data_IF_487993205847
#
_entry.id   IF_487993205847
#
_cell.length_a   1.000
_cell.length_b   1.000
_cell.length_c   1.000
_cell.angle_alpha   90.00
_cell.angle_beta   90.00
_cell.angle_gamma   90.00
#
_symmetry.space_group_name_H-M   'P 1'
#
loop_
_entity.id
_entity.type
_entity.pdbx_description
1 polymer ?
#
# COMPACT_ATOMS: atom_id res chain seq x y z
N UNK A 1 -22.26 39.98 -4.20
CA UNK A 1 -22.73 39.24 -2.66
C UNK A 1 -21.91 40.27 -1.87
N UNK A 2 -22.46 41.13 -1.11
CA UNK A 2 -21.51 42.19 -0.13
C UNK A 2 -21.30 41.34 1.36
N UNK A 3 -19.82 41.25 1.22
CA UNK A 3 -19.28 40.82 2.48
C UNK A 3 -19.42 41.74 3.55
N UNK A 4 -20.19 41.73 4.39
CA UNK A 4 -20.25 42.91 5.31
C UNK A 4 -19.42 41.92 6.29
N UNK A 5 -18.25 42.49 6.87
CA UNK A 5 -17.02 42.19 8.19
C UNK A 5 -18.23 42.50 9.50
N UNK A 6 -18.73 41.56 9.92
CA UNK A 6 -19.27 41.75 11.14
C UNK A 6 -18.09 41.87 12.00
N UNK A 7 -18.68 42.93 13.66
CA UNK A 7 -17.58 43.14 14.38
C UNK A 7 -16.35 42.12 15.02
N UNK A 8 -17.18 40.61 15.05
CA UNK A 8 -16.21 39.85 15.78
C UNK A 8 -15.48 39.03 14.90
N UNK A 9 -15.61 39.72 13.39
CA UNK A 9 -14.38 38.91 12.58
C UNK A 9 -13.70 39.66 12.78
N UNK A 10 -13.18 41.18 13.37
CA UNK A 10 -12.21 41.59 13.20
C UNK A 10 -11.51 41.05 15.10
N UNK A 11 -12.57 40.70 15.41
CA UNK A 11 -12.37 39.79 16.65
C UNK A 11 -11.43 38.97 16.44
N UNK A 12 -11.64 38.22 15.89
CA UNK A 12 -11.34 36.76 15.90
C UNK A 12 -9.83 37.09 14.81
N UNK A 13 -9.90 37.63 13.88
CA UNK A 13 -8.65 38.60 13.07
C UNK A 13 -7.27 39.10 14.08
N UNK A 14 -7.79 39.73 14.70
CA UNK A 14 -6.80 40.21 16.24
C UNK A 14 -6.62 39.33 17.18
N UNK A 15 -7.35 38.27 17.24
CA UNK A 15 -6.73 37.16 18.31
C UNK A 15 -5.96 36.19 17.57
N UNK A 16 -6.49 35.53 16.09
CA UNK A 16 -5.50 34.93 15.13
C UNK A 16 -4.42 35.56 14.98
N UNK A 17 -4.30 36.57 14.78
CA UNK A 17 -2.62 37.55 14.08
C UNK A 17 -2.05 37.76 15.48
N UNK A 18 -2.26 38.06 16.89
CA UNK A 18 -1.57 37.63 17.93
C UNK A 18 -1.35 36.84 18.33
N UNK A 19 -2.18 35.66 18.10
CA UNK A 19 -1.64 34.03 18.69
C UNK A 19 -0.79 34.21 17.41
N UNK A 20 -0.52 34.37 16.38
CA UNK A 20 0.35 33.95 15.59
C UNK A 20 1.27 34.70 15.44
N UNK A 21 1.47 36.04 16.16
CA UNK A 21 3.11 36.74 16.55
C UNK A 21 3.24 36.12 17.48
N UNK A 22 2.48 35.48 18.50
CA UNK A 22 3.63 35.23 19.68
C UNK A 22 4.32 33.35 19.08
N UNK A 23 3.26 32.99 18.38
CA UNK A 23 4.02 31.46 17.61
C UNK A 23 5.66 31.82 16.67
N UNK A 24 4.90 32.69 16.20
CA UNK A 24 6.35 33.23 15.23
C UNK A 24 7.60 33.95 16.29
N UNK A 25 7.47 34.28 16.79
CA UNK A 25 8.26 34.44 17.90
C UNK A 25 9.35 33.17 18.42
N UNK A 26 8.12 32.54 19.30
CA UNK A 26 9.01 31.29 19.73
C UNK A 26 9.65 30.50 18.61
N UNK A 27 8.97 30.23 17.78
CA UNK A 27 9.83 29.45 16.32
C UNK A 27 11.02 30.65 16.03
N UNK A 28 11.21 32.08 16.35
CA UNK A 28 12.51 32.64 15.58
C UNK A 28 13.14 32.42 16.84
N UNK A 29 12.87 32.50 17.98
CA UNK A 29 13.84 31.51 19.22
C UNK A 29 14.22 30.38 19.02
N UNK A 30 13.22 29.23 18.68
CA UNK A 30 14.29 27.87 18.26
C UNK A 30 14.90 27.85 17.60
N UNK A 31 14.80 28.89 15.88
CA UNK A 31 15.87 29.09 15.05
C UNK A 31 16.79 29.22 15.38
N UNK A 32 17.11 30.47 16.34
CA UNK A 32 18.15 30.98 16.49
C UNK A 32 18.99 29.88 17.78
N UNK A 33 18.49 29.06 18.23
CA UNK A 33 18.89 28.37 19.52
C UNK A 33 19.56 26.86 18.57
N UNK A 34 18.58 26.84 17.26
CA UNK A 34 19.18 25.41 16.44
C UNK A 34 20.60 25.81 15.77
N UNK A 35 20.00 27.49 15.60
CA UNK A 35 21.99 28.40 14.85
C UNK A 35 22.80 27.76 15.84
N UNK A 36 22.79 28.22 16.97
CA UNK A 36 23.89 28.21 17.50
C UNK A 36 24.62 26.65 17.74
N UNK A 37 23.22 25.41 17.94
CA UNK A 37 23.92 24.01 18.41
C UNK A 37 24.18 23.69 17.57
N UNK A 38 23.77 23.75 16.31
CA UNK A 38 24.89 23.57 14.81
C UNK A 38 26.24 24.13 14.59
N UNK A 39 26.50 25.37 15.27
CA UNK A 39 27.89 25.87 15.20
C UNK A 39 28.71 25.27 16.37
N UNK A 40 28.08 24.93 17.61
CA UNK A 40 28.88 24.62 18.63
C UNK A 40 28.92 22.95 18.51
N UNK A 41 28.12 21.90 17.40
CA UNK A 41 28.44 20.51 16.66
C UNK A 41 29.53 20.49 15.46
N UNK A 42 29.51 21.86 14.82
CA UNK A 42 30.83 21.51 13.93
C UNK A 42 29.67 21.46 12.69
N UNK A 43 30.95 20.58 12.09
CA UNK A 43 31.16 19.20 10.77
C UNK A 43 30.61 18.25 11.14
N UNK A 44 30.76 17.68 12.52
CA UNK A 44 30.44 16.29 12.75
C UNK A 44 29.37 15.56 12.26
N UNK A 45 29.39 14.58 11.93
CA UNK A 45 28.20 13.54 11.07
C UNK A 45 27.08 13.27 12.32
N UNK A 46 25.99 13.91 12.46
CA UNK A 46 24.99 13.53 13.45
C UNK A 46 24.33 12.12 13.26
N UNK A 47 24.69 11.23 14.32
CA UNK A 47 24.02 10.07 14.45
C UNK A 47 22.46 9.96 15.22
N UNK A 48 21.53 9.95 14.51
CA UNK A 48 19.80 9.92 15.10
C UNK A 48 20.09 8.04 15.53
N UNK A 49 19.32 8.16 16.67
CA UNK A 49 18.32 7.04 17.30
C UNK A 49 17.18 6.73 16.21
N UNK A 50 16.77 5.64 16.45
CA UNK A 50 15.76 5.19 15.37
C UNK A 50 14.15 6.19 15.76
N UNK A 51 14.43 6.34 17.31
CA UNK A 51 13.27 7.05 17.83
C UNK A 51 13.35 8.67 17.07
N UNK A 52 14.26 9.34 17.46
CA UNK A 52 14.91 10.84 16.77
C UNK A 52 14.61 10.77 15.35
N UNK A 53 14.70 9.67 14.72
CA UNK A 53 14.46 9.42 13.12
C UNK A 53 12.65 9.77 13.26
N UNK A 54 12.44 8.71 13.87
CA UNK A 54 10.70 8.45 13.69
C UNK A 54 10.12 9.97 13.82
N UNK A 55 10.39 10.62 14.93
CA UNK A 55 10.27 12.07 15.65
C UNK A 55 10.10 12.94 14.18
N UNK A 56 11.36 12.98 13.33
CA UNK A 56 11.79 13.92 12.20
C UNK A 56 10.76 13.76 10.93
N UNK A 57 10.62 12.02 10.94
CA UNK A 57 10.01 11.70 9.84
C UNK A 57 8.57 12.06 9.78
N UNK A 58 7.82 12.07 10.79
CA UNK A 58 6.36 11.98 11.46
C UNK A 58 6.32 13.64 10.67
N UNK A 59 7.09 14.36 11.78
CA UNK A 59 6.84 16.00 11.33
C UNK A 59 7.09 16.50 10.33
N UNK A 60 8.27 15.88 9.46
CA UNK A 60 8.65 16.26 8.00
C UNK A 60 7.59 16.00 6.65
N UNK A 61 6.80 14.47 6.72
CA UNK A 61 5.69 14.43 6.12
C UNK A 61 4.91 15.66 5.86
N UNK A 62 4.57 16.08 7.03
CA UNK A 62 3.28 17.17 7.08
C UNK A 62 3.66 18.36 6.36
N UNK A 63 5.35 18.62 6.57
CA UNK A 63 5.71 19.57 6.10
C UNK A 63 5.59 19.54 4.19
N UNK A 64 6.25 18.39 4.24
CA UNK A 64 6.31 17.88 2.99
C UNK A 64 7.41 18.24 2.03
N UNK A 65 7.83 18.44 1.05
CA UNK A 65 9.02 17.90 0.16
C UNK A 65 9.34 19.60 0.03
N UNK A 66 8.79 20.33 -0.61
CA UNK A 66 8.63 21.68 -0.82
C UNK A 66 9.30 22.38 0.23
N UNK A 67 8.49 22.68 1.56
CA UNK A 67 8.75 23.10 2.63
C UNK A 67 9.91 22.74 3.36
N UNK A 68 10.52 21.36 3.28
CA UNK A 68 11.58 21.22 4.06
C UNK A 68 12.43 21.72 3.26
N UNK A 69 12.78 22.06 1.81
CA UNK A 69 14.07 22.42 1.04
C UNK A 69 14.07 23.64 1.49
N UNK A 70 12.75 24.18 1.63
CA UNK A 70 13.17 25.79 1.73
C UNK A 70 13.69 26.01 3.05
N UNK A 71 13.21 25.66 4.47
CA UNK A 71 14.14 25.19 5.55
C UNK A 71 15.19 25.09 6.22
N UNK A 72 16.09 24.69 4.82
CA UNK A 72 17.24 24.52 5.43
C UNK A 72 17.80 23.17 6.31
N UNK A 73 16.91 21.74 6.49
CA UNK A 73 17.05 21.26 7.26
C UNK A 73 18.30 20.34 7.25
N UNK A 74 18.70 19.82 8.56
CA UNK A 74 20.11 19.07 8.94
C UNK A 74 19.91 17.77 8.10
N UNK A 75 18.88 16.87 7.61
CA UNK A 75 19.34 16.15 6.76
C UNK A 75 18.38 16.45 5.01
N UNK A 76 18.81 15.73 4.17
CA UNK A 76 18.10 15.87 2.86
C UNK A 76 16.58 15.97 2.84
N UNK A 77 15.51 16.61 2.40
CA UNK A 77 14.62 16.42 2.75
C UNK A 77 13.82 14.87 1.97
N UNK A 78 14.48 14.24 0.71
CA UNK A 78 14.45 12.97 0.34
C UNK A 78 14.96 11.77 1.66
N UNK A 79 15.92 12.21 2.65
CA UNK A 79 16.19 11.53 3.29
C UNK A 79 15.36 11.13 4.54
N UNK A 80 14.22 12.33 5.10
CA UNK A 80 13.33 12.60 6.16
C UNK A 80 12.32 11.48 5.23
N UNK A 81 11.87 12.08 4.19
CA UNK A 81 10.76 11.33 3.46
C UNK A 81 10.99 10.02 3.48
N UNK A 82 12.25 9.33 3.13
CA UNK A 82 12.53 8.05 2.79
C UNK A 82 12.01 7.57 4.64
N UNK A 83 12.67 8.22 5.66
CA UNK A 83 12.53 7.28 7.35
C UNK A 83 10.95 7.27 7.20
N UNK A 84 10.86 7.79 6.74
CA UNK A 84 8.47 8.05 6.73
C UNK A 84 8.47 6.76 6.23
N UNK A 85 8.72 6.33 4.85
CA UNK A 85 8.31 5.17 4.17
C UNK A 85 8.81 4.18 4.75
N UNK A 86 10.04 4.28 5.54
CA UNK A 86 10.88 3.05 5.98
C UNK A 86 9.93 2.59 7.14
N UNK A 87 9.07 3.55 7.75
CA UNK A 87 8.56 3.30 9.20
C UNK A 87 6.83 2.59 8.41
N UNK A 88 6.38 2.97 7.19
CA UNK A 88 5.52 2.23 6.93
C UNK A 88 5.78 0.77 6.30
N UNK A 89 6.59 0.49 5.77
CA UNK A 89 7.06 -0.51 5.33
C UNK A 89 7.01 -1.43 6.46
N UNK A 90 8.04 -0.67 7.38
CA UNK A 90 8.30 -1.45 9.12
C UNK A 90 6.61 -2.22 9.55
N UNK A 91 5.73 -1.35 9.22
CA UNK A 91 4.02 -1.55 9.65
C UNK A 91 3.62 -3.05 8.97
N UNK A 92 3.97 -2.73 7.73
CA UNK A 92 3.56 -3.81 6.76
C UNK A 92 4.37 -5.09 7.04
N UNK A 93 5.61 -5.16 7.17
CA UNK A 93 6.17 -6.57 7.88
C UNK A 93 6.14 -7.18 8.77
N UNK A 94 5.46 -8.21 7.95
CA UNK A 94 5.13 -9.42 8.55
C UNK A 94 5.89 -10.71 8.42
N UNK A 95 6.97 -10.63 7.52
CA UNK A 95 7.93 -11.70 7.25
C UNK A 95 8.12 -12.44 8.82
N UNK A 96 8.34 -11.75 9.75
CA UNK A 96 8.40 -12.45 10.92
C UNK A 96 7.39 -13.63 11.81
N UNK A 97 6.12 -12.74 11.30
CA UNK A 97 4.72 -13.11 12.05
C UNK A 97 4.10 -14.70 10.83
N UNK A 98 5.23 -14.91 9.50
CA UNK A 98 4.37 -15.87 8.62
C UNK A 98 4.60 -16.81 9.54
N UNK A 99 3.71 -17.84 9.47
CA UNK A 99 3.94 -18.96 9.94
C UNK A 99 4.01 -20.20 8.83
N UNK A 100 5.14 -20.95 9.13
CA UNK A 100 6.16 -21.80 8.73
C UNK A 100 5.40 -22.57 7.79
N UNK A 101 3.65 -22.89 8.18
CA UNK A 101 2.61 -23.63 7.69
C UNK A 101 2.87 -23.49 6.12
N UNK A 102 3.59 -24.38 5.71
CA UNK A 102 4.06 -24.93 4.17
C UNK A 102 2.87 -25.31 3.80
N UNK A 103 1.67 -25.17 2.94
CA UNK A 103 0.65 -25.94 2.64
C UNK A 103 0.84 -27.04 2.54
N UNK A 104 0.30 -28.22 3.03
CA UNK A 104 0.50 -30.05 3.51
C UNK A 104 0.68 -30.58 1.67
N UNK A 105 1.54 -30.98 1.54
CA UNK A 105 2.15 -31.35 0.22
C UNK A 105 0.89 -32.80 -0.06
N UNK A 106 0.55 -32.73 -1.53
CA UNK A 106 -0.86 -33.69 -1.73
C UNK A 106 0.36 -35.13 -1.65
N UNK A 107 -0.24 -36.05 -1.59
CA UNK A 107 0.24 -37.54 -1.61
C UNK A 107 1.17 -37.45 -2.86
N UNK A 108 2.09 -38.27 -2.89
CA UNK A 108 2.82 -38.26 -4.24
C UNK A 108 2.20 -39.54 -5.19
N UNK A 109 1.13 -40.42 -4.72
CA UNK A 109 0.34 -41.14 -5.11
C UNK A 109 -1.21 -40.40 -6.03
N UNK A 110 -1.76 -39.29 -5.47
CA UNK A 110 -2.53 -38.34 -6.47
C UNK A 110 -1.54 -37.94 -7.19
N UNK A 111 -0.66 -37.09 -7.18
CA UNK A 111 0.46 -36.54 -7.88
C UNK A 111 0.41 -37.33 -9.50
N UNK A 112 0.48 -38.97 -8.79
CA UNK A 112 0.87 -39.60 -9.97
C UNK A 112 -0.17 -40.00 -10.78
N UNK A 113 -1.75 -39.95 -9.81
CA UNK A 113 -2.45 -40.04 -10.57
C UNK A 113 -3.11 -38.83 -11.81
N UNK A 114 -2.55 -38.02 -10.87
CA UNK A 114 -2.74 -36.49 -12.08
C UNK A 114 -2.49 -36.66 -13.05
N UNK A 115 -0.95 -36.90 -13.39
CA UNK A 115 -0.27 -37.01 -14.50
C UNK A 115 -0.40 -38.28 -15.21
N UNK A 116 -0.60 -39.41 -14.82
CA UNK A 116 -1.29 -40.62 -15.38
C UNK A 116 -2.45 -40.39 -16.51
N UNK A 117 -3.53 -39.59 -15.80
CA UNK A 117 -4.64 -39.34 -15.69
C UNK A 117 -4.65 -38.03 -17.48
N UNK A 118 -4.41 -37.15 -17.27
CA UNK A 118 -3.48 -35.87 -17.97
C UNK A 118 -2.34 -36.60 -19.39
N UNK A 119 -1.87 -37.32 -19.08
CA UNK A 119 -0.98 -38.31 -20.41
C UNK A 119 -1.60 -39.03 -20.97
N UNK A 120 -2.76 -39.65 -20.71
CA UNK A 120 -3.73 -40.49 -21.21
C UNK A 120 -4.17 -39.57 -22.00
N UNK A 121 -5.27 -38.53 -21.38
CA UNK A 121 -6.31 -37.93 -22.06
C UNK A 121 -5.71 -36.05 -22.45
N UNK A 122 -4.60 -36.10 -23.35
CA UNK A 122 -4.19 -34.65 -23.76
C UNK A 122 -4.95 -33.79 -24.18
N UNK A 123 -6.34 -34.28 -24.12
CA UNK A 123 -7.15 -32.95 -24.83
C UNK A 123 -8.16 -32.42 -23.24
N UNK A 124 -7.85 -33.13 -22.33
CA UNK A 124 -8.39 -32.74 -21.10
C UNK A 124 -8.02 -32.04 -20.49
N UNK A 125 -8.83 -30.30 -20.11
CA UNK A 125 -8.71 -29.48 -19.24
C UNK A 125 -8.16 -30.09 -17.41
N UNK A 126 -7.95 -29.31 -16.74
CA UNK A 126 -7.71 -29.29 -15.17
C UNK A 126 -9.40 -29.86 -14.21
N UNK A 127 -10.44 -29.02 -15.21
CA UNK A 127 -11.94 -29.20 -14.58
C UNK A 127 -12.41 -30.69 -14.63
N UNK A 128 -11.77 -31.13 -16.12
CA UNK A 128 -12.50 -32.39 -16.62
C UNK A 128 -11.31 -33.76 -15.57
N UNK A 129 -10.48 -33.19 -15.37
CA UNK A 129 -9.37 -33.85 -14.56
C UNK A 129 -9.85 -34.27 -12.90
N UNK A 130 -10.49 -32.76 -12.77
CA UNK A 130 -10.85 -32.96 -11.34
C UNK A 130 -12.17 -34.30 -10.84
N UNK A 131 -13.41 -34.17 -12.03
CA UNK A 131 -14.26 -34.67 -12.12
C UNK A 131 -14.03 -36.54 -12.31
N UNK A 132 -13.04 -36.56 -12.34
CA UNK A 132 -12.55 -38.11 -12.87
C UNK A 132 -11.90 -38.47 -11.64
N UNK A 133 -10.93 -37.83 -10.88
CA UNK A 133 -10.55 -37.82 -9.50
C UNK A 133 -11.90 -38.13 -8.42
N UNK A 134 -12.29 -37.05 -8.83
CA UNK A 134 -13.83 -37.39 -7.71
C UNK A 134 -14.64 -38.83 -7.95
N UNK A 135 -14.78 -38.99 -9.07
CA UNK A 135 -15.29 -40.43 -9.16
C UNK A 135 -14.22 -41.72 -8.68
N UNK A 136 -13.08 -41.45 -8.80
CA UNK A 136 -12.03 -42.16 -7.70
C UNK A 136 -12.17 -42.15 -6.38
N UNK A 137 -13.07 -41.07 -5.57
CA UNK A 137 -12.89 -40.95 -4.09
C UNK A 137 -11.58 -39.62 -3.53
N UNK A 138 -11.52 -39.21 -4.66
CA UNK A 138 -10.60 -37.91 -4.37
C UNK A 138 -11.12 -36.32 -4.65
N UNK A 139 -10.76 -35.71 -3.74
CA UNK A 139 -12.02 -34.56 -3.90
C UNK A 139 -10.70 -33.73 -3.77
N UNK A 140 -9.96 -32.94 -4.96
CA UNK A 140 -8.50 -32.10 -5.30
C UNK A 140 -9.74 -31.13 -5.75
N UNK A 141 -9.03 -29.53 -5.82
CA UNK A 141 -9.43 -28.53 -5.93
C UNK A 141 -8.81 -28.38 -7.75
N UNK A 142 -9.38 -28.06 -8.88
CA UNK A 142 -8.71 -28.03 -9.99
C UNK A 142 -7.75 -26.96 -10.32
N UNK A 143 -7.09 -26.13 -8.94
CA UNK A 143 -6.49 -25.02 -9.26
C UNK A 143 -5.13 -25.69 -8.35
N UNK A 144 -5.18 -26.73 -7.58
CA UNK A 144 -4.00 -28.00 -6.88
C UNK A 144 -3.62 -28.39 -7.97
N UNK A 145 -4.77 -29.09 -9.25
CA UNK A 145 -4.23 -30.00 -10.46
C UNK A 145 -3.56 -29.19 -11.63
N UNK A 146 -3.59 -27.91 -11.60
CA UNK A 146 -3.53 -26.97 -12.97
C UNK A 146 -1.88 -26.60 -11.73
N UNK A 147 -1.66 -26.38 -10.77
CA UNK A 147 -0.46 -26.45 -10.13
C UNK A 147 0.68 -27.29 -10.21
N UNK A 148 -0.34 -28.80 -10.26
CA UNK A 148 0.92 -30.44 -10.62
C UNK A 148 1.42 -30.09 -12.11
N UNK A 149 -0.08 -30.00 -12.90
CA UNK A 149 0.35 -30.13 -14.00
C UNK A 149 1.85 -28.78 -14.99
N UNK A 150 1.45 -27.62 -14.31
CA UNK A 150 2.27 -26.96 -14.19
C UNK A 150 3.69 -26.71 -13.72
N UNK A 151 3.95 -27.42 -12.65
CA UNK A 151 4.92 -27.92 -12.24
C UNK A 151 5.65 -29.33 -12.78
N UNK A 152 5.00 -30.04 -13.60
CA UNK A 152 5.42 -31.16 -14.39
C UNK A 152 6.01 -31.29 -15.51
N UNK A 153 5.49 -29.16 -16.16
CA UNK A 153 6.17 -28.76 -17.60
C UNK A 153 4.53 -29.69 -18.78
N UNK A 154 3.20 -29.70 -18.29
CA UNK A 154 1.97 -30.37 -18.61
C UNK A 154 1.35 -28.72 -19.18
N UNK A 155 1.47 -27.87 -20.30
CA UNK A 155 0.88 -26.61 -20.82
C UNK A 155 -1.21 -27.17 -20.29
N UNK A 156 -1.78 -26.79 -20.33
CA UNK A 156 -3.23 -26.47 -20.03
C UNK A 156 -3.66 -26.42 -21.54
N UNK A 157 -4.54 -27.18 -21.69
CA UNK A 157 -5.67 -27.13 -22.39
C UNK A 157 -5.86 -26.03 -23.41
N UNK A 158 -5.61 -25.69 -24.61
CA UNK A 158 -5.83 -24.28 -24.72
C UNK A 158 -7.39 -23.88 -24.37
N UNK A 159 -7.47 -23.08 -23.73
CA UNK A 159 -8.72 -22.45 -23.47
C UNK A 159 -9.72 -22.57 -24.70
N UNK A 160 -11.14 -23.06 -24.82
CA UNK A 160 -11.77 -23.09 -25.57
C UNK A 160 -12.03 -21.55 -25.89
N UNK A 161 -11.96 -20.81 -27.04
CA UNK A 161 -12.26 -19.48 -27.37
C UNK A 161 -13.35 -18.65 -26.26
N UNK A 162 -12.65 -17.62 -25.50
CA UNK A 162 -13.77 -17.57 -24.50
C UNK A 162 -14.81 -16.84 -25.47
N UNK A 163 -15.96 -17.25 -24.71
CA UNK A 163 -16.91 -16.82 -25.12
C UNK A 163 -17.33 -15.39 -25.07
N UNK A 164 -16.91 -14.43 -26.24
CA UNK A 164 -17.38 -12.67 -26.34
C UNK A 164 -15.71 -12.56 -25.88
N UNK A 165 -15.09 -11.62 -26.44
CA UNK A 165 -13.88 -11.20 -26.56
C UNK A 165 -13.98 -9.29 -25.40
N UNK A 166 -13.13 -9.25 -24.42
CA UNK A 166 -13.25 -8.56 -23.20
C UNK A 166 -13.62 -6.97 -24.09
N UNK A 167 -13.47 -6.44 -25.49
CA UNK A 167 -13.62 -5.63 -25.97
C UNK A 167 -14.90 -5.36 -26.15
N UNK A 168 -15.89 -7.04 -26.52
CA UNK A 168 -16.87 -6.80 -26.78
C UNK A 168 -18.12 -6.75 -25.14
N UNK A 169 -17.44 -7.10 -24.41
CA UNK A 169 -18.12 -7.17 -23.32
C UNK A 169 -17.90 -5.92 -22.03
N UNK A 170 -17.17 -5.30 -22.52
CA UNK A 170 -16.69 -4.08 -22.02
C UNK A 170 -17.85 -3.00 -22.61
N UNK A 171 -18.08 -3.03 -24.17
CA UNK A 171 -18.66 -2.26 -25.34
C UNK A 171 -20.74 -2.56 -24.47
N UNK A 172 -20.89 -3.86 -24.41
CA UNK A 172 -21.68 -4.24 -23.99
C UNK A 172 -22.81 -3.66 -22.19
N UNK A 173 -21.61 -3.70 -21.74
CA UNK A 173 -21.62 -3.25 -20.21
C UNK A 173 -21.12 -1.66 -19.87
N UNK A 174 -20.78 -1.08 -20.62
CA UNK A 174 -19.92 0.51 -20.24
C UNK A 174 -20.64 1.04 -19.39
N UNK A 175 -22.05 1.55 -19.80
CA UNK A 175 -22.59 2.41 -19.55
C UNK A 175 -23.34 2.28 -17.95
N UNK A 176 -23.05 0.63 -17.42
CA UNK A 176 -23.07 0.02 -16.11
C UNK A 176 -21.91 -0.34 -15.55
N UNK A 177 -20.82 -0.39 -15.58
CA UNK A 177 -19.77 -0.49 -15.17
C UNK A 177 -19.67 0.34 -14.42
N UNK A 178 -18.99 0.39 -13.04
CA UNK A 178 -18.37 0.99 -11.96
C UNK A 178 -16.77 0.19 -11.76
N UNK A 179 -15.59 1.43 -11.95
CA UNK A 179 -14.44 1.06 -11.35
C UNK A 179 -14.40 1.13 -9.29
N UNK A 180 -14.43 0.02 -8.62
CA UNK A 180 -14.27 0.35 -7.21
C UNK A 180 -12.99 -0.52 -7.23
N UNK A 181 -11.99 0.53 -6.33
CA UNK A 181 -10.79 -0.07 -5.61
C UNK A 181 -10.82 0.70 -4.69
N UNK A 182 -9.93 0.05 -4.11
CA UNK A 182 -9.41 -0.11 -2.20
C UNK A 182 -8.02 0.70 -1.97
N UNK A 183 -7.63 2.09 -2.12
CA UNK A 183 -6.60 2.20 -1.38
C UNK A 183 -6.01 2.65 0.01
N UNK A 184 -5.07 2.51 0.63
CA UNK A 184 -4.51 2.82 1.75
C UNK A 184 -4.00 3.88 2.10
N UNK A 185 -4.22 4.55 2.98
CA UNK A 185 -4.00 6.09 3.39
C UNK A 185 -3.42 5.74 5.06
N UNK A 186 -1.77 5.70 5.15
CA UNK A 186 -0.92 6.12 6.66
C UNK A 186 -1.18 6.89 7.41
N UNK A 187 -1.82 7.19 7.95
CA UNK A 187 -1.84 8.82 8.97
C UNK A 187 -1.48 8.73 10.15
N UNK A 188 -1.12 9.56 10.45
CA UNK A 188 -0.35 10.02 12.40
C UNK A 188 -1.19 10.57 13.02
N UNK A 189 -1.77 9.17 13.90
CA UNK A 189 -2.69 9.87 14.98
C UNK A 189 -1.87 9.86 16.76
N UNK A 190 -2.68 10.24 17.41
CA UNK A 190 -2.17 10.62 18.97
C UNK A 190 -1.71 8.72 19.42
N UNK A 191 -2.65 7.88 19.22
CA UNK A 191 -2.54 6.61 18.97
C UNK A 191 -1.03 6.19 18.09
N UNK A 192 -0.58 6.32 17.09
CA UNK A 192 0.35 6.19 16.16
C UNK A 192 -0.24 6.29 14.79
N UNK A 193 0.93 5.62 13.93
CA UNK A 193 0.49 5.37 12.04
C UNK A 193 -0.83 4.50 12.30
N UNK A 194 -1.72 5.05 11.82
CA UNK A 194 -2.97 4.28 11.48
C UNK A 194 -3.24 4.22 10.05
N UNK A 195 -3.61 3.21 9.97
CA UNK A 195 -4.11 2.61 8.21
C UNK A 195 -5.51 3.04 8.08
N UNK A 196 -6.39 4.42 7.04
CA UNK A 196 -7.29 4.27 6.57
C UNK A 196 -7.37 3.57 5.26
N UNK A 197 -8.55 2.52 5.11
CA UNK A 197 -8.98 1.80 4.09
C UNK A 197 -10.02 3.53 2.95
N UNK A 198 -9.28 3.41 2.01
CA UNK A 198 -10.30 4.79 1.01
C UNK A 198 -10.96 3.64 0.02
N UNK A 199 -11.95 3.56 -0.07
CA UNK A 199 -12.78 3.27 -0.99
C UNK A 199 -12.99 4.07 -2.28
N UNK A 200 -12.76 3.63 -3.31
CA UNK A 200 -12.92 4.75 -4.75
C UNK A 200 -13.53 3.90 -5.68
N UNK A 201 -15.07 4.71 -5.83
CA UNK A 201 -16.38 4.40 -6.53
C UNK A 201 -15.78 5.13 -7.91
N UNK A 202 -15.69 4.50 -9.07
CA UNK A 202 -15.65 5.69 -10.48
C UNK A 202 -16.47 5.16 -11.56
N UNK A 203 -17.72 5.98 -11.74
CA UNK A 203 -17.95 5.18 -13.13
C UNK A 203 -17.04 5.73 -15.03
N UNK A 204 -16.96 4.81 -14.85
CA UNK A 204 -16.22 4.56 -16.13
C UNK A 204 -16.74 5.49 -17.50
N UNK A 205 -17.80 5.91 -17.28
CA UNK A 205 -18.33 6.14 -18.55
C UNK A 205 -18.07 8.23 -18.56
N UNK A 206 -17.64 8.84 -17.41
CA UNK A 206 -17.60 10.15 -17.21
C UNK A 206 -16.52 10.91 -17.96
#
# INVERSE_FOLDING_TARGET
>A
MNFMMQPWHLLVLSLASWLNREQQQVIEYLQAENRVLREKLGKKRILLSDDQRRRLAVKGKVLGRKLLSDIGTVFSPDTILRWHRELIAWKWDYSKDKPRVRRPRIRAEIVELILWIAKENPTWGADRIQCALSNVGYHIADTTIRSVLKANGIEPVPDRPASMSWQTFLRAHWETIFAVDFTTVEVWMKTGLTTFYVMVVMELKS
#
